data_IF_898484838076
#
_entry.id   IF_898484838076
#
_cell.length_a   1.000
_cell.length_b   1.000
_cell.length_c   1.000
_cell.angle_alpha   90.00
_cell.angle_beta   90.00
_cell.angle_gamma   90.00
#
_symmetry.space_group_name_H-M   'P 1'
#
loop_
_entity.id
_entity.type
_entity.pdbx_description
1 polymer ?
#
# COMPACT_ATOMS: atom_id res chain seq x y z
N UNK A 1 56.05 -51.25 55.65
CA UNK A 1 57.17 -51.41 54.38
C UNK A 1 56.52 -52.20 53.43
N UNK A 2 56.74 -51.60 52.25
CA UNK A 2 56.56 -51.64 51.10
C UNK A 2 55.68 -49.69 50.44
N UNK A 3 56.60 -49.04 50.68
CA UNK A 3 57.01 -48.49 48.74
C UNK A 3 56.67 -48.27 47.71
N UNK A 4 55.99 -46.94 47.44
CA UNK A 4 55.73 -46.40 46.41
C UNK A 4 56.32 -46.76 44.78
N UNK A 5 55.42 -46.07 44.35
CA UNK A 5 55.30 -45.53 42.83
C UNK A 5 54.50 -44.55 43.10
N UNK A 6 55.25 -43.20 41.88
CA UNK A 6 54.54 -41.77 41.55
C UNK A 6 54.31 -42.34 40.60
N UNK A 7 52.83 -41.54 39.64
CA UNK A 7 52.93 -41.22 38.66
C UNK A 7 52.61 -39.66 38.39
N UNK A 8 52.94 -38.68 38.00
CA UNK A 8 53.30 -37.64 37.59
C UNK A 8 52.23 -37.77 36.31
N UNK A 9 50.85 -37.30 36.49
CA UNK A 9 50.11 -36.31 34.90
C UNK A 9 49.33 -34.82 35.16
N UNK A 10 50.58 -34.01 34.79
CA UNK A 10 50.20 -32.93 34.55
C UNK A 10 49.32 -33.02 33.27
N UNK A 11 47.78 -33.18 33.35
CA UNK A 11 46.91 -32.35 32.32
C UNK A 11 46.85 -31.41 32.02
N UNK A 12 47.87 -30.44 31.74
CA UNK A 12 47.08 -29.19 31.22
C UNK A 12 45.96 -29.16 30.33
N UNK A 13 44.59 -28.63 31.29
CA UNK A 13 43.58 -28.49 30.48
C UNK A 13 43.27 -26.91 29.73
N UNK A 14 43.81 -26.84 28.38
CA UNK A 14 43.88 -26.19 27.57
C UNK A 14 42.26 -25.58 27.45
N UNK A 15 42.20 -24.06 27.70
CA UNK A 15 40.71 -23.32 27.71
C UNK A 15 40.12 -23.28 26.49
N UNK A 16 39.62 -24.28 25.85
CA UNK A 16 38.95 -24.22 24.66
C UNK A 16 38.34 -22.77 24.14
N UNK A 17 38.67 -21.62 23.78
CA UNK A 17 38.30 -20.49 23.00
C UNK A 17 37.53 -21.51 21.52
N UNK A 18 36.16 -21.92 21.82
CA UNK A 18 35.83 -22.55 20.29
C UNK A 18 34.77 -21.14 20.26
N UNK A 19 34.17 -20.37 21.35
CA UNK A 19 32.98 -19.59 21.78
C UNK A 19 33.31 -18.16 20.11
N UNK A 20 34.16 -17.97 20.17
CA UNK A 20 34.82 -16.45 19.30
C UNK A 20 34.15 -16.48 17.83
N UNK A 21 34.46 -17.83 17.16
CA UNK A 21 33.77 -17.30 15.68
C UNK A 21 32.79 -17.82 16.02
N UNK A 22 31.78 -18.71 16.53
CA UNK A 22 30.35 -18.68 16.47
C UNK A 22 29.25 -17.45 17.04
N UNK A 23 29.79 -16.69 18.50
CA UNK A 23 30.05 -15.17 18.79
C UNK A 23 30.06 -14.46 17.87
N UNK A 24 31.00 -14.24 17.38
CA UNK A 24 30.80 -13.46 16.00
C UNK A 24 30.23 -13.46 14.59
N UNK A 25 30.01 -14.85 14.40
CA UNK A 25 28.46 -15.03 13.64
C UNK A 25 27.62 -14.89 13.91
N UNK A 26 26.91 -14.88 15.23
CA UNK A 26 25.57 -14.71 15.86
C UNK A 26 25.68 -13.01 15.93
N UNK A 27 26.97 -11.96 15.97
CA UNK A 27 27.15 -10.45 16.25
C UNK A 27 26.26 -9.84 14.59
N UNK A 28 27.49 -11.12 14.21
CA UNK A 28 27.00 -10.58 12.30
C UNK A 28 25.49 -10.75 12.05
N UNK A 29 25.03 -11.82 12.38
CA UNK A 29 23.66 -12.31 11.98
C UNK A 29 22.58 -11.46 13.10
N UNK A 30 22.68 -11.24 14.16
CA UNK A 30 22.01 -10.73 15.03
C UNK A 30 21.17 -9.63 14.22
N UNK A 31 20.25 -8.76 14.25
CA UNK A 31 19.65 -7.78 13.78
C UNK A 31 20.14 -6.53 13.95
N UNK A 32 20.87 -5.52 13.03
CA UNK A 32 21.22 -4.26 13.75
C UNK A 32 20.37 -3.56 14.29
N UNK A 33 20.52 -2.54 15.37
CA UNK A 33 19.58 -1.67 16.41
C UNK A 33 19.58 -0.72 15.32
N UNK A 34 17.70 -0.42 15.73
CA UNK A 34 17.09 0.91 15.17
C UNK A 34 17.61 1.81 14.50
N UNK A 35 18.42 2.31 15.18
CA UNK A 35 19.51 3.49 15.34
C UNK A 35 20.21 3.33 13.99
N UNK A 36 20.94 2.37 13.99
CA UNK A 36 22.26 1.92 12.64
C UNK A 36 21.53 1.17 11.63
N UNK A 37 20.54 1.35 11.53
CA UNK A 37 19.76 0.39 10.37
C UNK A 37 20.12 1.61 8.85
N UNK A 38 20.80 1.11 7.87
CA UNK A 38 21.62 2.04 6.89
C UNK A 38 20.12 2.19 5.94
N UNK A 39 18.63 1.90 6.31
CA UNK A 39 17.24 1.71 5.87
C UNK A 39 16.41 2.43 6.96
N UNK A 40 15.67 3.06 6.78
CA UNK A 40 14.48 3.50 7.19
C UNK A 40 12.80 3.77 6.90
N UNK A 41 11.87 3.98 7.09
CA UNK A 41 10.88 4.60 6.57
C UNK A 41 10.69 5.72 6.86
N UNK A 42 10.42 6.68 5.35
CA UNK A 42 10.51 8.12 5.65
C UNK A 42 11.82 9.07 5.90
N UNK A 43 13.11 8.69 5.04
CA UNK A 43 13.59 9.34 4.22
C UNK A 43 13.63 10.20 3.37
N UNK A 44 14.11 11.89 4.25
CA UNK A 44 13.67 12.73 3.44
C UNK A 44 14.26 12.83 1.74
N UNK A 45 13.69 13.12 1.10
CA UNK A 45 14.16 12.89 -0.47
C UNK A 45 14.39 14.36 -0.99
N UNK A 46 14.89 14.60 -2.24
CA UNK A 46 14.60 16.13 -2.46
C UNK A 46 13.48 15.96 -4.03
N UNK A 47 13.17 17.38 -4.55
CA UNK A 47 12.43 17.20 -5.24
C UNK A 47 13.11 17.78 -6.72
N UNK A 48 13.56 16.76 -7.99
CA UNK A 48 13.47 16.98 -8.83
C UNK A 48 12.64 17.47 -9.65
N UNK A 49 12.92 18.94 -10.05
CA UNK A 49 11.80 20.21 -11.12
C UNK A 49 12.33 20.74 -12.35
N UNK A 50 11.93 19.49 -13.08
CA UNK A 50 12.11 19.67 -14.65
C UNK A 50 11.61 20.44 -15.26
N UNK A 51 10.31 21.00 -14.91
CA UNK A 51 9.16 21.98 -15.68
C UNK A 51 9.84 23.46 -14.93
N UNK A 52 9.59 24.45 -15.82
CA UNK A 52 9.83 26.05 -15.28
C UNK A 52 8.32 25.92 -14.74
N UNK A 53 8.43 27.18 -13.51
CA UNK A 53 7.45 27.72 -12.40
C UNK A 53 6.18 28.53 -13.75
N UNK A 54 6.61 28.95 -14.80
CA UNK A 54 5.66 29.15 -16.03
C UNK A 54 5.26 27.68 -16.31
N UNK A 55 5.77 26.76 -16.95
CA UNK A 55 5.49 26.17 -17.83
C UNK A 55 4.31 24.82 -16.51
N UNK A 56 4.47 25.22 -15.17
CA UNK A 56 3.53 24.44 -13.60
C UNK A 56 2.35 25.24 -14.26
N UNK A 57 2.22 26.45 -14.22
CA UNK A 57 0.91 27.67 -14.39
C UNK A 57 0.44 27.12 -15.41
N UNK A 58 0.94 27.38 -16.08
CA UNK A 58 0.18 26.93 -17.66
C UNK A 58 -0.52 25.24 -17.51
N UNK A 59 0.02 24.19 -17.12
CA UNK A 59 -0.28 23.10 -16.68
C UNK A 59 -1.69 23.30 -15.62
N UNK A 60 -1.29 23.76 -14.50
CA UNK A 60 -2.75 24.02 -13.52
C UNK A 60 -3.97 24.57 -13.96
N UNK A 61 -3.66 25.96 -14.95
CA UNK A 61 -4.87 26.23 -15.80
C UNK A 61 -5.35 25.41 -16.87
N UNK A 62 -4.66 25.01 -17.72
CA UNK A 62 -5.35 23.57 -18.22
C UNK A 62 -6.64 22.91 -17.88
N UNK A 63 -5.72 22.18 -16.87
CA UNK A 63 -6.38 21.18 -15.91
C UNK A 63 -7.70 22.56 -15.15
N UNK A 64 -7.99 23.39 -14.75
CA UNK A 64 -9.06 23.97 -14.28
C UNK A 64 -9.65 24.21 -15.06
N UNK A 65 -9.11 24.69 -16.71
CA UNK A 65 -10.45 24.63 -17.67
C UNK A 65 -10.82 23.53 -18.20
N UNK A 66 -10.10 22.24 -18.41
CA UNK A 66 -10.97 21.01 -18.44
C UNK A 66 -11.66 20.50 -17.84
N UNK A 67 -11.56 20.43 -16.07
CA UNK A 67 -12.60 20.18 -14.81
C UNK A 67 -14.06 21.29 -14.99
N UNK A 68 -13.58 22.40 -15.48
CA UNK A 68 -14.85 23.96 -15.69
C UNK A 68 -15.44 23.31 -16.74
N UNK A 69 -14.86 23.34 -17.81
CA UNK A 69 -15.61 22.98 -19.39
C UNK A 69 -15.83 21.47 -19.65
N UNK A 70 -15.33 21.05 -19.51
CA UNK A 70 -15.06 19.55 -20.02
C UNK A 70 -15.69 18.50 -19.23
N UNK A 71 -15.59 18.55 -17.86
CA UNK A 71 -15.77 17.63 -16.42
C UNK A 71 -15.85 16.32 -17.37
N UNK A 72 -16.01 15.48 -15.88
CA UNK A 72 -16.32 13.77 -16.13
C UNK A 72 -17.52 13.53 -16.81
N UNK A 73 -17.50 12.76 -17.58
CA UNK A 73 -19.30 11.45 -18.10
C UNK A 73 -19.30 10.50 -16.87
N UNK A 74 -20.30 9.79 -16.91
CA UNK A 74 -20.38 8.49 -16.09
C UNK A 74 -20.51 8.46 -14.31
N UNK A 75 -20.77 9.37 -14.40
CA UNK A 75 -20.94 9.83 -12.57
C UNK A 75 -22.31 8.86 -11.87
N UNK A 76 -21.74 8.35 -11.13
CA UNK A 76 -23.15 7.07 -10.61
C UNK A 76 -24.06 8.29 -9.50
N UNK A 77 -25.69 7.56 -9.85
CA UNK A 77 -26.65 8.56 -9.17
C UNK A 77 -25.72 9.01 -7.51
N UNK A 78 -25.54 8.96 -6.94
CA UNK A 78 -24.94 9.20 -5.66
C UNK A 78 -23.66 10.33 -5.83
N UNK A 79 -22.50 10.03 -6.75
CA UNK A 79 -21.49 10.43 -6.89
C UNK A 79 -22.51 12.44 -7.36
N UNK A 80 -23.50 11.84 -8.22
CA UNK A 80 -23.90 13.76 -9.03
C UNK A 80 -24.51 13.86 -8.14
N UNK A 81 -25.51 13.44 -6.74
CA UNK A 81 -26.16 13.68 -5.91
C UNK A 81 -24.82 14.53 -4.74
N UNK A 82 -23.88 14.15 -4.36
CA UNK A 82 -22.92 14.48 -3.66
C UNK A 82 -21.80 15.35 -3.99
N UNK A 83 -21.82 15.86 -5.89
CA UNK A 83 -21.16 16.93 -5.96
C UNK A 83 -22.11 17.86 -6.17
N UNK A 84 -23.08 17.74 -6.98
CA UNK A 84 -23.65 19.02 -6.78
C UNK A 84 -24.03 20.17 -5.78
N UNK A 85 -24.35 18.75 -4.48
CA UNK A 85 -24.91 19.75 -3.28
C UNK A 85 -23.35 20.78 -3.02
N UNK A 86 -22.35 20.17 -3.59
CA UNK A 86 -21.02 21.68 -3.42
C UNK A 86 -20.72 22.25 -4.60
N UNK A 87 -21.67 22.25 -5.41
CA UNK A 87 -21.45 23.35 -6.42
C UNK A 87 -21.03 22.74 -7.49
N UNK A 88 -21.17 21.65 -7.66
CA UNK A 88 -20.07 21.14 -9.18
C UNK A 88 -21.86 20.72 -10.10
N UNK A 89 -21.81 21.38 -11.58
CA UNK A 89 -22.75 21.23 -12.27
C UNK A 89 -23.09 20.19 -13.25
N UNK A 90 -24.28 19.51 -12.83
CA UNK A 90 -24.36 18.31 -13.53
C UNK A 90 -24.89 18.80 -15.30
N UNK A 91 -24.59 18.84 -16.40
CA UNK A 91 -24.50 19.14 -17.61
C UNK A 91 -25.70 18.43 -18.16
N UNK A 92 -26.88 19.24 -19.35
CA UNK A 92 -27.66 18.47 -19.71
C UNK A 92 -26.84 17.52 -20.84
N UNK A 93 -25.54 17.00 -21.04
CA UNK A 93 -25.38 16.19 -21.64
C UNK A 93 -24.61 15.20 -20.87
N UNK A 94 -25.12 15.20 -19.21
CA UNK A 94 -24.75 14.25 -18.29
C UNK A 94 -23.46 14.37 -17.96
N UNK A 95 -22.62 15.15 -17.75
CA UNK A 95 -21.01 15.66 -17.71
C UNK A 95 -21.40 16.12 -16.07
N UNK A 96 -20.31 15.80 -15.22
CA UNK A 96 -20.11 16.71 -13.88
C UNK A 96 -19.26 17.78 -14.32
N UNK A 97 -19.39 19.02 -14.20
CA UNK A 97 -18.04 19.89 -14.23
C UNK A 97 -17.96 20.75 -13.43
N UNK A 98 -16.51 20.99 -12.54
CA UNK A 98 -16.43 21.28 -11.79
C UNK A 98 -15.84 22.78 -11.51
N UNK A 99 -16.63 23.93 -11.16
CA UNK A 99 -15.88 25.25 -10.99
C UNK A 99 -14.73 25.61 -10.62
N UNK A 100 -13.87 26.19 -10.73
CA UNK A 100 -12.54 26.29 -10.52
C UNK A 100 -12.27 26.58 -9.08
N UNK A 101 -13.12 27.45 -8.25
CA UNK A 101 -13.84 27.89 -7.16
C UNK A 101 -13.52 26.42 -6.26
N UNK A 102 -14.31 25.71 -6.57
CA UNK A 102 -14.88 23.87 -5.73
C UNK A 102 -13.58 23.48 -5.78
N UNK A 103 -12.93 23.27 -7.13
CA UNK A 103 -11.35 22.93 -6.75
C UNK A 103 -10.64 23.15 -6.34
N UNK A 104 -10.55 24.67 -6.04
CA UNK A 104 -9.25 24.96 -5.28
C UNK A 104 -9.64 24.99 -3.84
N UNK A 105 -10.81 25.42 -3.13
CA UNK A 105 -11.34 25.50 -2.22
C UNK A 105 -11.09 23.99 -1.52
N UNK A 106 -11.56 22.66 -2.50
CA UNK A 106 -11.49 21.42 -2.23
C UNK A 106 -9.80 21.20 -1.59
N UNK A 107 -8.86 21.31 -2.53
CA UNK A 107 -7.36 21.18 -2.46
C UNK A 107 -6.94 22.04 -1.05
N UNK A 108 -7.46 22.92 -1.06
CA UNK A 108 -7.20 23.55 0.67
C UNK A 108 -7.50 22.78 1.93
N UNK A 109 -9.12 22.39 1.86
CA UNK A 109 -9.28 21.49 2.77
C UNK A 109 -8.60 20.04 2.81
N UNK A 110 -7.84 19.50 1.85
CA UNK A 110 -7.66 18.10 1.74
C UNK A 110 -6.10 17.78 3.13
N UNK A 111 -6.17 16.73 3.58
CA UNK A 111 -5.36 16.76 4.92
C UNK A 111 -4.14 16.64 4.09
N UNK A 112 -3.15 17.00 5.19
CA UNK A 112 -1.47 17.27 5.13
C UNK A 112 -0.78 16.68 6.08
N UNK A 113 0.20 15.84 6.01
CA UNK A 113 0.67 15.32 7.14
C UNK A 113 0.10 14.52 8.51
N UNK A 114 -0.12 13.67 7.68
CA UNK A 114 -1.40 12.20 8.34
C UNK A 114 -0.18 11.24 8.00
N UNK A 115 -0.74 10.02 8.99
CA UNK A 115 0.09 8.62 9.24
C UNK A 115 -0.76 7.79 8.46
N UNK A 116 -0.28 6.88 7.49
CA UNK A 116 -0.40 5.34 7.46
C UNK A 116 -0.64 4.39 8.56
N UNK A 117 -1.20 3.72 8.84
CA UNK A 117 -0.59 2.95 10.15
C UNK A 117 -0.95 1.47 9.25
N UNK A 118 0.38 0.74 10.50
CA UNK A 118 0.62 -0.95 10.10
C UNK A 118 -0.70 -1.34 11.35
N UNK A 119 -0.39 -2.33 10.79
CA UNK A 119 -1.58 -3.25 12.01
C UNK A 119 -0.18 -2.99 13.25
N UNK A 120 1.41 -3.61 12.83
CA UNK A 120 1.57 -3.24 14.22
C UNK A 120 2.45 -1.04 14.15
N UNK A 121 1.93 -0.55 15.40
CA UNK A 121 2.45 0.87 15.08
C UNK A 121 4.01 0.83 14.66
N UNK A 122 4.71 0.01 14.88
CA UNK A 122 6.20 0.18 14.29
C UNK A 122 6.54 0.16 13.47
N UNK A 123 5.38 -0.09 12.01
CA UNK A 123 5.19 0.20 10.70
C UNK A 123 4.50 1.60 10.46
N UNK A 124 4.23 2.41 10.89
CA UNK A 124 3.49 3.44 10.94
C UNK A 124 4.39 4.62 10.17
N UNK A 125 3.65 4.88 9.15
CA UNK A 125 4.21 5.57 8.15
C UNK A 125 3.63 7.07 8.01
N UNK A 126 4.67 8.19 8.49
CA UNK A 126 4.23 9.53 8.19
C UNK A 126 4.78 10.26 7.20
N UNK A 127 3.18 10.25 6.43
CA UNK A 127 3.24 10.87 5.16
C UNK A 127 3.50 12.55 5.36
N UNK A 128 4.39 12.88 5.40
CA UNK A 128 5.10 14.66 5.82
C UNK A 128 6.55 15.22 4.99
N UNK A 129 6.03 16.46 4.16
CA UNK A 129 7.01 17.27 3.84
C UNK A 129 7.31 16.37 2.60
N UNK A 130 8.94 15.98 2.80
CA UNK A 130 9.48 15.11 1.88
C UNK A 130 10.07 13.93 1.95
N UNK A 131 9.23 13.27 2.74
CA UNK A 131 9.82 12.01 3.53
C UNK A 131 9.23 10.97 2.53
N UNK A 132 9.82 9.67 2.09
CA UNK A 132 9.67 9.03 0.99
C UNK A 132 9.57 7.50 1.66
N UNK A 133 8.40 6.96 1.42
CA UNK A 133 8.13 5.65 1.34
C UNK A 133 8.08 4.61 0.09
N UNK A 134 8.48 3.46 0.46
CA UNK A 134 8.91 2.11 -0.75
C UNK A 134 7.95 1.53 -0.78
N UNK A 135 6.97 1.24 -1.41
CA UNK A 135 6.25 -0.31 -1.31
C UNK A 135 6.08 -0.67 -2.80
N UNK A 136 5.58 -1.91 -2.83
CA UNK A 136 5.68 -3.03 -3.37
C UNK A 136 4.20 -2.25 -4.35
N UNK A 137 3.95 -2.42 -5.79
CA UNK A 137 2.66 -2.69 -6.62
C UNK A 137 2.60 -3.21 -7.88
N UNK A 138 1.17 -3.00 -7.99
CA UNK A 138 1.08 -3.78 -9.37
C UNK A 138 -0.12 -4.96 -9.72
N UNK A 139 -0.79 -5.77 -10.50
CA UNK A 139 -1.65 -6.32 -10.57
C UNK A 139 -1.43 -7.25 -11.33
N UNK A 140 -0.36 -7.94 -11.14
CA UNK A 140 0.07 -9.20 -12.11
C UNK A 140 -0.66 -10.30 -12.22
N UNK A 141 -1.10 -10.47 -13.28
CA UNK A 141 -2.24 -11.94 -13.41
C UNK A 141 -0.92 -13.12 -13.79
N UNK A 142 0.40 -13.01 -13.92
CA UNK A 142 1.18 -14.55 -14.10
C UNK A 142 2.84 -13.80 -13.69
N UNK A 143 2.83 -14.61 -13.52
CA UNK A 143 4.61 -14.54 -12.20
C UNK A 143 5.58 -15.46 -13.58
N UNK A 144 7.16 -14.96 -13.50
CA UNK A 144 8.06 -16.02 -13.47
C UNK A 144 8.42 -17.25 -12.64
N UNK A 145 8.17 -18.35 -13.16
CA UNK A 145 8.85 -19.48 -12.45
C UNK A 145 10.25 -19.01 -12.85
N UNK A 146 10.99 -18.70 -11.93
CA UNK A 146 12.43 -18.54 -12.49
C UNK A 146 13.16 -19.99 -12.21
N UNK A 147 12.63 -21.46 -12.05
CA UNK A 147 13.37 -22.75 -11.77
C UNK A 147 13.07 -23.24 -13.34
N UNK A 148 12.22 -23.03 -13.92
CA UNK A 148 11.18 -23.19 -15.15
C UNK A 148 11.54 -22.86 -16.10
N UNK A 149 11.67 -21.56 -15.82
CA UNK A 149 11.71 -20.60 -16.67
C UNK A 149 10.60 -20.01 -17.99
N UNK A 150 9.93 -20.22 -17.33
CA UNK A 150 7.81 -20.02 -17.75
C UNK A 150 7.21 -19.10 -16.78
N UNK A 151 6.45 -18.60 -17.82
CA UNK A 151 5.40 -17.97 -17.43
C UNK A 151 3.83 -19.05 -16.69
N UNK A 152 3.79 -18.91 -15.70
CA UNK A 152 2.61 -19.12 -14.49
C UNK A 152 1.92 -18.07 -14.69
N UNK A 153 0.26 -18.40 -13.93
CA UNK A 153 -0.71 -17.79 -13.37
C UNK A 153 -0.59 -17.14 -12.24
N UNK A 154 -0.53 -16.26 -11.46
CA UNK A 154 -0.19 -16.05 -9.90
C UNK A 154 -1.56 -16.71 -9.32
N UNK A 155 -1.28 -17.24 -8.10
CA UNK A 155 -1.96 -17.51 -7.53
C UNK A 155 -2.81 -17.10 -5.87
N UNK A 156 -3.19 -17.46 -5.18
CA UNK A 156 -3.39 -17.07 -3.78
C UNK A 156 -2.06 -16.93 -2.51
N UNK A 157 -1.65 -17.95 -2.80
CA UNK A 157 -0.27 -18.46 -1.95
C UNK A 157 0.93 -17.71 -1.98
N UNK A 158 0.98 -16.69 -3.84
CA UNK A 158 1.99 -16.31 -4.20
C UNK A 158 1.49 -14.65 -3.38
N UNK A 159 0.48 -14.24 -3.20
CA UNK A 159 0.34 -13.00 -2.54
C UNK A 159 0.61 -13.03 -1.22
N UNK A 160 0.23 -14.52 -0.52
CA UNK A 160 1.05 -13.85 0.70
C UNK A 160 2.30 -14.62 1.05
N UNK A 161 2.79 -14.83 0.13
CA UNK A 161 4.60 -15.38 0.67
C UNK A 161 5.32 -13.76 0.05
N UNK A 162 4.39 -12.94 -1.02
CA UNK A 162 4.89 -11.61 -1.40
C UNK A 162 4.57 -10.66 0.04
N UNK A 163 3.34 -11.16 0.93
CA UNK A 163 3.52 -9.97 1.63
C UNK A 163 4.32 -10.22 2.87
N UNK A 164 4.68 -12.04 3.16
CA UNK A 164 5.85 -12.35 3.97
C UNK A 164 7.17 -12.13 3.87
N UNK A 165 7.99 -12.17 2.44
CA UNK A 165 8.73 -11.14 1.80
C UNK A 165 8.99 -9.54 2.17
N UNK A 166 7.91 -9.10 1.94
CA UNK A 166 7.89 -7.86 2.12
C UNK A 166 7.65 -7.35 3.73
N UNK A 167 7.15 -8.02 4.81
CA UNK A 167 7.60 -7.58 5.90
C UNK A 167 8.69 -7.66 6.85
N UNK A 168 9.60 -8.87 6.28
CA UNK A 168 10.86 -9.17 6.26
C UNK A 168 11.92 -7.91 5.68
N UNK A 169 11.47 -7.06 4.94
CA UNK A 169 12.46 -6.09 3.92
C UNK A 169 11.93 -4.84 5.29
N UNK A 170 13.84 -4.31 5.39
CA UNK A 170 13.12 -2.96 5.77
C UNK A 170 13.53 -2.30 5.31
N UNK A 171 14.03 -2.07 3.94
CA UNK A 171 13.93 -1.10 2.08
C UNK A 171 12.24 -0.74 2.13
N UNK A 172 11.12 -1.82 2.20
CA UNK A 172 10.18 -1.67 2.17
C UNK A 172 9.01 -1.55 2.70
N UNK A 173 8.54 -0.59 2.63
CA UNK A 173 7.39 -0.01 4.03
C UNK A 173 5.92 -0.26 4.22
N UNK A 174 5.58 -0.57 2.79
CA UNK A 174 4.33 -1.07 2.90
C UNK A 174 4.06 -1.83 1.50
N UNK A 175 2.95 -2.72 2.12
CA UNK A 175 2.41 -3.95 0.62
C UNK A 175 1.19 -3.45 0.04
N UNK A 176 1.43 -2.80 -1.06
CA UNK A 176 0.60 -2.73 -1.91
C UNK A 176 0.73 -3.95 -2.60
N UNK A 177 -0.84 -4.97 -2.73
CA UNK A 177 -0.91 -6.54 -3.48
C UNK A 177 -0.16 -6.17 -4.82
N UNK A 178 0.90 -7.11 -5.11
CA UNK A 178 1.34 -6.72 -6.53
C UNK A 178 0.67 -7.67 -7.43
N UNK A 179 -0.12 -8.82 -7.25
CA UNK A 179 -0.67 -9.77 -7.89
C UNK A 179 -2.17 -9.79 -8.08
N UNK A 180 -3.20 -10.66 -8.91
CA UNK A 180 -4.49 -10.74 -8.92
C UNK A 180 -4.41 -12.34 -8.86
N UNK A 181 -4.72 -12.73 -8.29
CA UNK A 181 -4.76 -14.65 -7.81
C UNK A 181 -6.24 -14.80 -8.46
N UNK A 182 -5.38 -16.20 -9.34
CA UNK A 182 -5.88 -17.04 -11.00
C UNK A 182 -6.96 -18.10 -10.54
N UNK A 183 -6.38 -18.98 -9.12
CA UNK A 183 -7.36 -20.16 -8.45
C UNK A 183 -8.60 -19.50 -8.10
N UNK A 184 -8.98 -18.48 -8.06
CA UNK A 184 -10.33 -18.38 -7.38
C UNK A 184 -11.41 -17.48 -7.89
N UNK A 185 -12.22 -18.30 -8.72
CA UNK A 185 -12.76 -17.68 -9.74
C UNK A 185 -14.09 -16.67 -8.96
N UNK A 186 -14.86 -16.56 -7.80
CA UNK A 186 -15.80 -16.14 -7.21
C UNK A 186 -15.17 -14.69 -6.98
N UNK A 187 -16.01 -13.84 -7.34
CA UNK A 187 -15.04 -12.19 -7.13
C UNK A 187 -15.29 -11.69 -5.30
N UNK A 188 -16.00 -12.18 -5.14
CA UNK A 188 -16.38 -12.04 -3.47
C UNK A 188 -15.47 -12.98 -2.27
N UNK A 189 -15.81 -14.55 -3.11
CA UNK A 189 -14.20 -14.78 -1.88
C UNK A 189 -12.69 -14.84 -2.71
N UNK A 190 -12.23 -14.14 -4.23
CA UNK A 190 -11.55 -13.46 -4.69
C UNK A 190 -10.36 -12.20 -3.78
N UNK A 191 -11.83 -11.67 -3.65
CA UNK A 191 -11.21 -10.35 -2.58
C UNK A 191 -11.29 -11.04 -1.30
N UNK A 192 -11.82 -11.44 -0.37
CA UNK A 192 -11.76 -11.79 0.71
C UNK A 192 -10.55 -12.29 1.10
N UNK A 193 -10.23 -13.58 0.27
CA UNK A 193 -9.25 -14.35 0.51
C UNK A 193 -7.90 -13.30 0.30
N UNK A 194 -7.58 -12.93 -0.65
CA UNK A 194 -6.75 -11.40 -1.37
C UNK A 194 -6.64 -10.64 -0.21
N UNK A 195 -7.87 -10.42 0.74
CA UNK A 195 -7.30 -9.46 1.26
C UNK A 195 -6.78 -9.95 2.67
N UNK A 196 -7.22 -11.22 3.11
CA UNK A 196 -6.84 -12.44 4.10
C UNK A 196 -5.56 -12.72 3.98
N UNK A 197 -4.95 -12.57 2.84
CA UNK A 197 -3.68 -12.79 2.76
C UNK A 197 -2.56 -12.00 2.50
N UNK A 198 -2.87 -10.79 2.79
CA UNK A 198 -2.28 -9.52 2.70
C UNK A 198 -1.92 -9.10 4.16
N UNK A 199 -3.36 -9.40 4.63
CA UNK A 199 -3.29 -8.66 6.44
C UNK A 199 -2.35 -10.02 7.19
N UNK A 200 -2.32 -11.20 7.09
CA UNK A 200 -1.88 -12.17 7.43
C UNK A 200 -0.69 -12.25 7.20
N UNK A 201 -0.23 -12.02 5.87
CA UNK A 201 0.97 -12.08 5.48
C UNK A 201 2.03 -11.24 5.79
N UNK A 202 1.76 -9.58 6.73
CA UNK A 202 2.97 -8.51 7.08
C UNK A 202 1.86 -7.86 8.08
N UNK A 203 2.93 -7.37 8.86
CA UNK A 203 2.21 -6.60 10.14
C UNK A 203 2.60 -4.91 9.83
N UNK A 204 2.48 -4.52 8.67
CA UNK A 204 3.15 -3.43 7.54
C UNK A 204 1.35 -3.07 7.30
N UNK A 205 1.66 -1.50 6.69
CA UNK A 205 0.42 -1.01 6.18
C UNK A 205 0.02 -1.71 4.85
N UNK A 206 -1.28 -2.41 4.29
CA UNK A 206 -1.51 -2.70 3.29
C UNK A 206 -2.14 -1.88 2.08
N UNK A 207 -2.41 -2.24 1.02
CA UNK A 207 -2.93 -1.44 -0.10
C UNK A 207 -3.43 -2.50 -0.85
N UNK A 208 -4.64 -2.97 -1.00
CA UNK A 208 -5.37 -3.50 -1.48
C UNK A 208 -6.99 -3.55 -2.68
N UNK A 209 -7.02 -3.69 -3.83
CA UNK A 209 -8.50 -3.18 -4.58
C UNK A 209 -9.56 -4.37 -4.18
N UNK A 210 -11.10 -3.35 -4.16
CA UNK A 210 -12.20 -4.64 -4.28
C UNK A 210 -12.99 -4.37 -5.45
N UNK A 211 -13.28 -5.60 -5.95
CA UNK A 211 -13.89 -5.85 -7.55
C UNK A 211 -15.62 -5.04 -7.55
N UNK A 212 -16.28 -5.23 -6.29
CA UNK A 212 -17.42 -4.46 -6.61
C UNK A 212 -17.94 -4.12 -5.44
N UNK A 213 -18.43 -2.61 -5.07
CA UNK A 213 -19.06 -2.40 -3.98
C UNK A 213 -19.71 -3.12 -2.84
N UNK A 214 -20.07 -4.44 -2.68
CA UNK A 214 -21.20 -5.33 -2.19
C UNK A 214 -19.59 -5.83 -1.00
N UNK A 215 -18.82 -6.09 -2.46
CA UNK A 215 -17.49 -6.90 -1.51
C UNK A 215 -16.85 -5.91 -0.52
N UNK A 216 -17.09 -4.98 -0.32
CA UNK A 216 -16.83 -4.06 0.63
C UNK A 216 -17.18 -4.26 1.72
N UNK A 217 -18.84 -4.60 2.46
CA UNK A 217 -19.37 -4.79 3.62
C UNK A 217 -18.23 -6.13 4.33
N UNK A 218 -18.32 -6.90 3.55
CA UNK A 218 -17.70 -8.27 3.95
C UNK A 218 -16.22 -8.21 4.76
N UNK A 219 -15.56 -7.39 3.71
CA UNK A 219 -14.30 -7.27 3.83
C UNK A 219 -14.24 -6.10 5.01
N UNK A 220 -15.17 -5.06 5.57
CA UNK A 220 -14.65 -4.22 6.96
C UNK A 220 -15.08 -5.04 7.94
N UNK A 221 -16.30 -5.94 7.94
CA UNK A 221 -16.22 -6.83 8.95
C UNK A 221 -15.02 -7.76 9.49
N UNK A 222 -14.36 -8.05 8.79
CA UNK A 222 -12.89 -8.87 8.20
C UNK A 222 -11.99 -7.96 8.86
N UNK A 223 -12.01 -6.72 9.00
CA UNK A 223 -11.15 -5.96 9.25
C UNK A 223 -11.21 -5.15 10.36
N UNK A 224 -12.43 -4.64 10.65
CA UNK A 224 -13.37 -4.66 12.30
C UNK A 224 -12.46 -5.68 12.92
N UNK A 225 -13.15 -7.09 12.77
CA UNK A 225 -12.52 -8.01 13.51
C UNK A 225 -11.02 -8.57 13.76
N UNK A 226 -10.47 -8.15 12.94
CA UNK A 226 -9.10 -8.06 13.17
C UNK A 226 -8.14 -6.63 14.39
N UNK A 227 -8.90 -5.97 13.82
CA UNK A 227 -8.68 -4.27 14.97
C UNK A 227 -9.44 -4.90 16.49
N UNK A 228 -10.21 -5.28 16.39
CA UNK A 228 -11.12 -5.79 18.01
C UNK A 228 -12.03 -4.80 17.73
N UNK A 229 -12.70 -4.27 16.94
CA UNK A 229 -13.85 -3.32 16.68
C UNK A 229 -14.05 -2.30 15.61
N UNK A 230 -14.87 -1.58 14.96
CA UNK A 230 -14.98 -0.82 14.30
C UNK A 230 -14.08 0.63 14.51
N UNK A 231 -14.28 1.02 16.18
CA UNK A 231 -13.99 2.38 16.60
C UNK A 231 -12.14 1.86 16.19
N UNK A 232 -11.48 1.16 16.24
CA UNK A 232 -10.62 0.72 16.51
C UNK A 232 -10.15 0.51 15.30
N UNK A 233 -10.21 0.61 14.24
CA UNK A 233 -10.34 0.63 12.74
C UNK A 233 -9.99 1.77 12.39
N UNK A 234 -11.14 2.34 13.09
CA UNK A 234 -11.06 3.91 12.43
C UNK A 234 -10.40 4.87 12.77
N UNK A 235 -9.54 4.22 14.06
CA UNK A 235 -9.02 4.90 15.06
C UNK A 235 -7.28 4.50 14.10
N UNK A 236 -7.31 3.78 13.84
CA UNK A 236 -6.10 3.60 13.07
C UNK A 236 -6.13 1.93 11.80
N UNK A 237 -6.39 2.88 10.69
CA UNK A 237 -6.51 2.27 9.64
C UNK A 237 -5.85 1.41 8.72
N UNK A 238 -5.25 0.10 8.84
CA UNK A 238 -4.20 -0.28 8.57
C UNK A 238 -3.88 -0.97 6.89
N UNK A 239 -5.20 -0.86 6.29
CA UNK A 239 -5.69 -1.20 5.07
C UNK A 239 -5.96 -0.03 4.13
N UNK A 240 -5.45 0.27 3.07
CA UNK A 240 -6.29 1.36 1.94
C UNK A 240 -6.27 1.14 0.70
N UNK A 241 -7.40 1.47 0.17
CA UNK A 241 -7.92 1.05 -1.30
C UNK A 241 -7.55 1.51 -2.48
N UNK A 242 -6.87 0.84 -3.22
CA UNK A 242 -6.29 1.42 -4.34
C UNK A 242 -7.52 1.55 -5.37
N UNK A 243 -7.69 2.62 -5.75
CA UNK A 243 -9.35 2.76 -6.72
C UNK A 243 -8.87 3.72 -7.91
N UNK A 244 -9.02 2.91 -8.78
CA UNK A 244 -9.03 3.78 -10.50
C UNK A 244 -10.00 4.33 -10.49
N UNK A 245 -10.69 5.30 -9.55
CA UNK A 245 -12.30 5.66 -9.96
C UNK A 245 -12.41 6.89 -11.63
N UNK A 246 -11.24 6.53 -12.41
CA UNK A 246 -11.12 7.60 -13.53
C UNK A 246 -10.60 6.79 -14.66
N UNK A 247 -11.82 6.31 -15.76
CA UNK A 247 -10.56 5.81 -16.70
C UNK A 247 -10.90 7.28 -18.01
N UNK A 248 -9.75 7.04 -18.88
CA UNK A 248 -9.15 7.96 -19.72
C UNK A 248 -9.84 8.09 -20.92
N UNK A 249 -10.62 8.74 -21.47
CA UNK A 249 -10.49 10.25 -21.16
C UNK A 249 -11.59 10.36 -20.67
N UNK A 250 -11.61 11.55 -19.34
CA UNK A 250 -12.39 12.12 -18.61
C UNK A 250 -13.91 11.28 -18.25
N UNK A 251 -13.79 10.42 -17.94
CA UNK A 251 -14.83 9.14 -16.97
C UNK A 251 -14.60 9.04 -15.88
N UNK A 252 -15.88 8.64 -15.00
CA UNK A 252 -15.90 7.82 -13.95
C UNK A 252 -16.14 6.60 -14.28
N UNK A 253 -15.34 5.52 -13.45
CA UNK A 253 -15.34 4.10 -13.57
C UNK A 253 -16.45 4.01 -12.82
N UNK A 254 -18.05 3.27 -12.91
CA UNK A 254 -19.17 3.20 -12.40
C UNK A 254 -18.85 2.47 -11.28
N UNK A 255 -18.46 1.06 -10.95
CA UNK A 255 -17.79 0.23 -10.00
C UNK A 255 -17.02 0.70 -9.19
N UNK A 256 -15.50 1.03 -9.41
CA UNK A 256 -15.12 1.86 -8.56
C UNK A 256 -15.27 3.02 -8.04
N UNK A 257 -16.39 3.70 -8.22
CA UNK A 257 -16.78 4.76 -7.61
C UNK A 257 -17.88 4.37 -6.45
N UNK A 258 -18.47 3.50 -6.68
CA UNK A 258 -19.79 2.38 -5.82
C UNK A 258 -18.64 1.82 -5.02
N UNK A 259 -17.46 1.00 -4.66
CA UNK A 259 -16.47 1.18 -3.70
C UNK A 259 -15.71 2.00 -3.41
N UNK A 260 -15.15 2.92 -4.00
CA UNK A 260 -14.94 4.57 -3.04
C UNK A 260 -15.47 4.53 -2.15
N UNK A 261 -16.87 4.60 -2.54
CA UNK A 261 -18.32 5.48 -1.80
C UNK A 261 -18.28 5.07 -0.29
N UNK A 262 -18.33 3.18 -0.47
CA UNK A 262 -18.38 2.54 0.65
C UNK A 262 -17.31 2.51 1.19
N UNK A 263 -15.60 2.22 1.01
CA UNK A 263 -14.64 2.08 1.53
C UNK A 263 -14.68 3.40 2.46
N UNK A 264 -14.76 4.70 1.90
CA UNK A 264 -14.91 5.96 2.55
C UNK A 264 -15.49 6.32 3.39
N UNK A 265 -17.08 5.48 3.41
CA UNK A 265 -17.90 5.32 4.77
C UNK A 265 -17.52 4.31 5.59
N UNK A 266 -16.54 3.10 5.17
CA UNK A 266 -16.39 2.25 5.86
C UNK A 266 -14.88 2.51 6.58
N UNK A 267 -14.77 3.72 6.42
CA UNK A 267 -12.99 4.70 7.01
C UNK A 267 -12.09 4.08 6.59
N UNK A 268 -11.87 2.88 5.30
CA UNK A 268 -10.61 2.96 4.83
C UNK A 268 -9.85 4.11 3.84
N UNK A 269 -8.75 4.57 3.94
CA UNK A 269 -7.79 5.64 2.96
C UNK A 269 -8.17 5.13 1.66
N UNK A 270 -7.82 5.67 1.07
CA UNK A 270 -8.14 6.12 -0.68
C UNK A 270 -6.95 6.27 -1.66
N UNK A 271 -6.26 5.42 -2.22
CA UNK A 271 -5.52 5.95 -2.83
C UNK A 271 -6.02 5.90 -4.13
N UNK A 272 -6.33 7.59 -4.56
CA UNK A 272 -6.86 7.64 -6.10
C UNK A 272 -5.63 7.55 -7.24
N UNK A 273 -5.91 7.04 -8.26
CA UNK A 273 -5.17 6.31 -8.79
C UNK A 273 -5.69 7.21 -10.20
N UNK A 274 -5.22 7.84 -11.37
CA UNK A 274 -5.38 7.73 -12.83
C UNK A 274 -4.52 7.13 -13.96
N UNK A 275 -5.20 5.90 -14.18
CA UNK A 275 -4.09 5.82 -15.17
C UNK A 275 -4.40 5.62 -16.73
N UNK A 276 -2.95 6.68 -17.43
CA UNK A 276 -3.30 7.04 -18.68
C UNK A 276 -2.35 6.17 -19.21
N UNK A 277 -3.28 5.41 -20.19
CA UNK A 277 -2.68 4.39 -21.34
C UNK A 277 -2.24 5.91 -22.74
N UNK A 278 -1.12 6.44 -22.92
CA UNK A 278 -0.33 7.48 -24.39
C UNK A 278 -0.60 5.97 -25.25
N UNK A 279 -1.32 5.72 -25.85
CA UNK A 279 -1.44 5.10 -27.16
C UNK A 279 -0.98 6.27 -28.07
N UNK A 280 0.70 6.00 -28.42
CA UNK A 280 1.69 6.62 -29.33
C UNK A 280 1.14 5.85 -30.52
N UNK A 281 -0.01 6.31 -31.53
CA UNK A 281 -0.08 6.09 -32.83
C UNK A 281 0.77 6.76 -33.51
#
# INVERSE_FOLDING_TARGET
MSVAIEQSDTADRGSRRSGGREARRALRSAPLAEDIRPVRPGLSGGTYRPLSQNDLERIHEAVLTVLETVGFANAIPSCIAALTRVGAEHGVDGRIRFPRRLVLDTIRMAARNFTLHGQDPRHDMLVQGTRVHYGTAGAAVHLVDVEKREYRESLLQDIYDAARIVDGLDNIHFFQRPMVPRDIPDPLEMDLNTLYACVMGTSKHVGTSFTVRDNVGPALEMLYTIAGGEENFRARPFVSNSNCFVVPPMKFAEDACGVLEACVEGGIPILLLSLLLLVLL
#
